data_IF_543756241261
#
_entry.id   IF_543756241261
#
_cell.length_a   1.000
_cell.length_b   1.000
_cell.length_c   1.000
_cell.angle_alpha   90.00
_cell.angle_beta   90.00
_cell.angle_gamma   90.00
#
_symmetry.space_group_name_H-M   'P 1'
#
loop_
_entity.id
_entity.type
_entity.pdbx_description
1 polymer ?
#
# COMPACT_ATOMS: atom_id res chain seq x y z
N UNK A 1 20.54 18.79 41.85
CA UNK A 1 20.03 19.95 40.93
C UNK A 1 18.35 19.66 40.06
N UNK A 2 17.87 20.84 40.79
CA UNK A 2 16.00 20.39 40.55
C UNK A 2 15.86 20.58 38.99
N UNK A 3 16.57 21.96 38.45
CA UNK A 3 16.74 21.98 36.68
C UNK A 3 17.19 21.16 36.17
N UNK A 4 18.13 20.49 36.16
CA UNK A 4 18.66 19.33 35.29
C UNK A 4 17.63 17.92 35.53
N UNK A 5 17.06 17.74 36.35
CA UNK A 5 15.90 16.74 36.27
C UNK A 5 14.61 17.02 35.58
N UNK A 6 14.30 18.39 35.75
CA UNK A 6 13.44 19.17 34.86
C UNK A 6 13.86 18.54 33.16
N UNK A 7 14.85 19.16 33.05
CA UNK A 7 15.25 19.31 31.53
C UNK A 7 15.52 18.28 31.07
N UNK A 8 15.62 17.39 32.12
CA UNK A 8 15.86 15.72 31.39
C UNK A 8 14.67 15.17 30.93
N UNK A 9 13.50 15.32 32.16
CA UNK A 9 12.30 15.00 31.38
C UNK A 9 11.48 15.92 30.07
N UNK A 10 11.58 16.82 30.46
CA UNK A 10 11.24 18.19 29.21
C UNK A 10 11.93 17.18 27.99
N UNK A 11 13.08 16.94 27.45
CA UNK A 11 14.18 15.69 26.86
C UNK A 11 13.35 14.96 26.23
N UNK A 12 13.20 14.12 27.11
CA UNK A 12 12.73 12.50 26.98
C UNK A 12 11.18 12.72 26.20
N UNK A 13 10.64 13.73 27.07
CA UNK A 13 9.16 13.91 26.56
C UNK A 13 9.08 14.23 24.83
N UNK A 14 9.85 15.66 24.53
CA UNK A 14 10.24 15.54 23.11
C UNK A 14 10.30 14.65 21.99
N UNK A 15 11.71 14.13 22.38
CA UNK A 15 12.25 13.07 21.94
C UNK A 15 11.06 12.15 21.79
N UNK A 16 10.50 11.18 22.68
CA UNK A 16 9.05 10.07 22.60
C UNK A 16 8.32 10.54 21.86
N UNK A 17 7.78 11.97 21.67
CA UNK A 17 6.52 13.24 20.58
C UNK A 17 6.92 12.67 19.31
N UNK A 18 8.57 13.29 19.08
CA UNK A 18 9.35 13.39 18.10
C UNK A 18 9.39 11.96 16.78
N UNK A 19 9.88 10.48 18.29
CA UNK A 19 9.50 9.45 17.62
C UNK A 19 8.13 8.97 17.13
N UNK A 20 7.52 9.01 18.20
CA UNK A 20 6.17 8.83 17.47
C UNK A 20 5.41 9.38 16.37
N UNK A 21 5.67 10.35 16.02
CA UNK A 21 5.21 11.48 15.15
C UNK A 21 5.88 10.67 13.08
N UNK A 22 7.22 10.59 13.62
CA UNK A 22 8.07 10.35 12.72
C UNK A 22 7.31 8.52 12.37
N UNK A 23 7.40 7.74 13.62
CA UNK A 23 6.65 6.13 13.23
C UNK A 23 5.14 6.15 12.30
N UNK A 24 4.52 7.24 13.06
CA UNK A 24 3.07 7.37 12.30
C UNK A 24 3.10 8.03 11.10
N UNK A 25 4.08 8.88 10.85
CA UNK A 25 3.91 9.68 9.37
C UNK A 25 4.08 8.82 8.49
N UNK A 26 5.57 7.99 8.92
CA UNK A 26 5.79 6.89 7.90
C UNK A 26 5.00 5.80 7.49
N UNK A 27 4.02 5.21 8.35
CA UNK A 27 3.22 4.61 8.55
C UNK A 27 1.88 5.05 8.04
N UNK A 28 1.53 6.35 8.01
CA UNK A 28 0.76 7.19 6.70
C UNK A 28 1.12 6.83 5.66
N UNK A 29 2.05 7.21 5.34
CA UNK A 29 3.30 7.24 3.83
C UNK A 29 2.83 5.91 3.02
N UNK A 30 3.10 4.93 3.73
CA UNK A 30 3.38 3.66 3.35
C UNK A 30 2.32 3.14 2.90
N UNK A 31 1.01 3.53 3.93
CA UNK A 31 -0.40 3.28 3.70
C UNK A 31 -0.97 3.63 2.22
N UNK A 32 -0.13 5.11 2.31
CA UNK A 32 -1.14 5.63 0.88
C UNK A 32 0.22 5.18 -0.48
N UNK A 33 0.78 4.47 0.03
CA UNK A 33 1.49 3.95 -1.24
C UNK A 33 1.26 2.81 -1.45
N UNK A 34 0.56 1.68 -0.51
CA UNK A 34 0.17 0.61 -0.83
C UNK A 34 -1.21 1.01 -1.03
N UNK A 35 -1.67 1.79 -0.81
CA UNK A 35 -3.03 2.36 -1.67
C UNK A 35 -2.87 2.46 -3.38
N UNK A 36 -1.99 3.28 -3.24
CA UNK A 36 -1.65 3.26 -4.99
C UNK A 36 -1.20 2.74 -5.66
N UNK A 37 -0.30 1.19 -5.09
CA UNK A 37 0.01 0.25 -5.78
C UNK A 37 -1.10 -0.98 -6.14
N UNK A 38 -2.18 -0.90 -5.30
CA UNK A 38 -3.09 -1.29 -5.54
C UNK A 38 -4.12 -0.74 -6.53
N UNK A 39 -4.38 0.03 -6.50
CA UNK A 39 -5.21 0.80 -7.19
C UNK A 39 -4.40 0.48 -9.30
N UNK A 40 -3.38 0.78 -9.13
CA UNK A 40 -2.43 0.59 -10.31
C UNK A 40 -2.11 -0.49 -10.74
N UNK A 41 -2.43 -1.76 -9.83
CA UNK A 41 -2.61 -3.00 -10.08
C UNK A 41 -3.62 -3.41 -10.21
N UNK A 42 -4.80 -3.03 -9.85
CA UNK A 42 -5.77 -3.12 -10.45
C UNK A 42 -6.78 -2.74 -11.51
N UNK A 43 -5.98 -1.68 -12.22
CA UNK A 43 -6.36 -0.98 -13.65
C UNK A 43 -5.53 -1.70 -14.42
N UNK A 44 -4.41 -2.19 -14.09
CA UNK A 44 -3.48 -3.22 -14.52
C UNK A 44 -4.09 -4.49 -15.45
N UNK A 45 -4.76 -5.47 -14.10
CA UNK A 45 -5.20 -6.32 -14.45
C UNK A 45 -6.81 -6.23 -15.41
N UNK A 46 -7.23 -5.03 -15.27
CA UNK A 46 -8.53 -4.33 -15.62
C UNK A 46 -8.74 -4.01 -16.93
N UNK A 47 -6.84 -3.75 -17.15
CA UNK A 47 -6.40 -3.65 -18.94
C UNK A 47 -6.17 -4.93 -19.82
N UNK A 48 -5.88 -5.42 -18.64
CA UNK A 48 -5.42 -6.91 -19.32
C UNK A 48 -6.87 -7.90 -19.60
N UNK A 49 -7.90 -7.47 -18.92
CA UNK A 49 -9.10 -8.37 -19.31
C UNK A 49 -9.69 -7.85 -20.21
N UNK A 50 -9.56 -6.66 -20.93
CA UNK A 50 -10.30 -5.67 -21.70
C UNK A 50 -9.78 -5.74 -22.76
N UNK A 51 -8.25 -6.47 -23.34
CA UNK A 51 -7.72 -6.83 -23.91
C UNK A 51 -6.81 -5.21 -24.53
N UNK A 52 -6.85 -4.03 -23.51
CA UNK A 52 -6.62 -2.99 -24.40
C UNK A 52 -4.91 -3.31 -23.70
N UNK A 53 -4.47 -4.26 -22.99
CA UNK A 53 -2.68 -4.25 -22.68
C UNK A 53 -2.95 -6.00 -22.97
N UNK A 54 -2.30 -6.81 -23.47
CA UNK A 54 -1.78 -8.09 -24.03
C UNK A 54 -0.55 -8.50 -23.52
N UNK A 55 -1.53 -9.39 -21.96
CA UNK A 55 -0.08 -10.31 -21.30
C UNK A 55 -0.33 -11.57 -21.64
N UNK A 56 0.69 -12.59 -21.74
CA UNK A 56 1.31 -13.45 -21.84
C UNK A 56 0.12 -14.35 -21.18
N UNK A 57 0.79 -13.91 -19.54
CA UNK A 57 0.33 -14.98 -18.91
C UNK A 57 -1.03 -14.55 -17.89
N UNK A 58 -1.52 -13.47 -18.83
CA UNK A 58 -3.27 -13.42 -18.53
C UNK A 58 -3.11 -11.99 -17.51
N UNK A 59 -4.18 -11.29 -17.01
CA UNK A 59 -4.21 -10.27 -16.17
C UNK A 59 -3.76 -10.38 -14.98
N UNK A 60 -4.11 -11.02 -13.63
CA UNK A 60 -3.28 -11.10 -12.63
C UNK A 60 -1.75 -11.10 -12.43
N UNK A 61 -0.84 -11.95 -13.31
CA UNK A 61 0.58 -11.56 -13.93
C UNK A 61 0.78 -9.94 -14.39
N UNK A 62 -0.12 -9.13 -15.26
CA UNK A 62 0.08 -7.95 -15.03
C UNK A 62 0.29 -6.95 -13.88
N UNK A 63 -1.09 -7.51 -13.11
CA UNK A 63 -1.06 -7.01 -11.93
C UNK A 63 -0.16 -7.03 -10.73
N UNK A 64 0.88 -8.25 -11.02
CA UNK A 64 1.88 -8.33 -10.07
C UNK A 64 2.73 -7.63 -10.42
N UNK A 65 2.97 -7.38 -11.85
CA UNK A 65 4.57 -7.15 -12.39
C UNK A 65 4.06 -5.24 -12.06
N UNK A 66 3.11 -4.79 -11.89
CA UNK A 66 3.08 -3.16 -11.62
C UNK A 66 3.18 -3.43 -10.01
N UNK A 67 2.38 -4.58 -9.18
CA UNK A 67 2.61 -4.14 -7.47
C UNK A 67 3.92 -4.37 -7.30
N UNK A 68 4.65 -5.82 -7.86
CA UNK A 68 6.07 -5.42 -7.87
C UNK A 68 7.18 -4.48 -8.19
N UNK A 69 6.86 -3.53 -9.47
CA UNK A 69 7.32 -2.43 -9.78
C UNK A 69 7.04 -1.06 -8.67
N UNK A 70 5.82 -1.28 -7.65
CA UNK A 70 5.36 -0.11 -6.81
C UNK A 70 6.10 -0.71 -5.48
N UNK A 71 7.26 -1.71 -5.69
CA UNK A 71 7.31 -2.53 -4.63
C UNK A 71 6.57 -2.47 -2.80
N UNK A 72 5.43 -3.27 -4.04
CA UNK A 72 4.37 -4.05 -2.80
C UNK A 72 4.21 -5.32 -3.58
N UNK A 73 3.66 -6.27 -2.36
CA UNK A 73 3.45 -7.81 -2.88
C UNK A 73 2.01 -8.34 -3.53
N UNK A 74 1.90 -9.02 -4.57
CA UNK A 74 0.27 -9.30 -4.89
C UNK A 74 0.02 -10.16 -3.83
N UNK A 75 -0.64 -10.36 -2.86
CA UNK A 75 -1.31 -11.33 -1.92
C UNK A 75 -2.75 -11.95 -2.77
N UNK A 76 -3.38 -11.10 -3.28
CA UNK A 76 -4.81 -11.54 -3.75
C UNK A 76 -5.19 -10.98 -5.03
N UNK A 77 -5.48 -11.72 -6.37
CA UNK A 77 -6.36 -10.94 -7.58
C UNK A 77 -7.29 -11.81 -8.23
N UNK A 78 -8.58 -11.23 -7.82
CA UNK A 78 -9.80 -11.64 -8.81
C UNK A 78 -10.15 -11.54 -9.98
N UNK A 79 -10.81 -12.05 -11.04
CA UNK A 79 -10.97 -11.10 -12.06
C UNK A 79 -12.81 -11.59 -12.27
N UNK A 80 -13.51 -10.80 -12.18
CA UNK A 80 -15.00 -11.56 -12.73
C UNK A 80 -15.64 -10.72 -13.78
N UNK A 81 -15.51 -11.29 -14.48
CA UNK A 81 -16.09 -10.56 -16.01
C UNK A 81 -15.54 -9.68 -16.59
N UNK A 82 -15.47 -8.11 -16.57
CA UNK A 82 -14.71 -7.13 -16.59
C UNK A 82 -14.34 -6.02 -15.41
N UNK A 83 -14.17 -6.58 -14.21
CA UNK A 83 -14.16 -6.36 -12.90
C UNK A 83 -12.72 -7.21 -12.57
N UNK A 84 -11.42 -6.43 -12.11
CA UNK A 84 -10.82 -6.54 -11.22
C UNK A 84 -10.46 -6.21 -9.79
N UNK A 85 -10.66 -7.36 -8.94
CA UNK A 85 -10.18 -7.03 -7.53
C UNK A 85 -8.53 -7.19 -7.19
N UNK A 86 -7.99 -6.81 -7.06
CA UNK A 86 -6.66 -6.64 -6.19
C UNK A 86 -6.52 -6.49 -5.01
N UNK A 87 -5.60 -7.35 -4.14
CA UNK A 87 -4.59 -7.28 -2.99
C UNK A 87 -3.39 -6.92 -3.03
N UNK A 88 -2.85 -5.74 -2.47
CA UNK A 88 -1.55 -6.37 -2.16
C UNK A 88 -1.19 -5.75 -0.80
N UNK A 89 0.03 -6.19 -0.56
CA UNK A 89 0.89 -5.74 0.90
C UNK A 89 1.96 -5.40 0.94
N UNK A 90 2.41 -4.13 1.57
CA UNK A 90 4.45 -4.21 1.81
C UNK A 90 4.33 -4.27 3.60
N UNK A 91 5.15 -4.11 3.46
CA UNK A 91 5.97 -3.99 5.05
C UNK A 91 6.17 -2.60 5.35
N UNK A 92 6.17 -2.22 7.10
CA UNK A 92 6.39 -1.18 7.70
C UNK A 92 7.08 -1.36 9.15
N UNK A 93 8.25 -1.17 9.39
CA UNK A 93 8.26 -1.75 10.50
C UNK A 93 8.16 -2.92 11.31
N UNK A 94 7.78 -3.97 10.27
CA UNK A 94 7.40 -4.99 10.78
C UNK A 94 6.22 -5.65 10.79
N UNK A 95 5.85 -4.07 10.51
CA UNK A 95 3.81 -4.75 10.40
C UNK A 95 3.57 -4.72 9.03
N UNK A 96 2.65 -5.40 8.16
CA UNK A 96 1.84 -5.48 7.17
C UNK A 96 0.70 -4.65 6.72
N UNK A 97 1.27 -3.81 6.11
CA UNK A 97 0.38 -2.91 5.14
C UNK A 97 -0.74 -3.27 3.98
N UNK A 98 -1.50 -3.77 4.18
CA UNK A 98 -2.63 -4.06 3.22
C UNK A 98 -3.72 -3.70 2.64
N UNK A 99 -3.78 -3.54 1.09
CA UNK A 99 -4.88 -2.62 0.68
C UNK A 99 -5.35 -3.26 -0.13
N UNK A 100 -7.13 -3.30 -0.58
CA UNK A 100 -7.46 -3.96 -1.79
C UNK A 100 -8.21 -2.83 -2.50
N UNK A 101 -7.97 -2.72 -3.69
CA UNK A 101 -8.68 -2.31 -5.05
C UNK A 101 -9.82 -2.66 -5.72
N UNK A 102 -10.32 -2.21 -6.43
CA UNK A 102 -11.84 -2.69 -7.64
C UNK A 102 -11.40 -1.81 -8.85
N UNK A 103 -11.26 -2.20 -9.52
CA UNK A 103 -11.09 -1.84 -11.19
C UNK A 103 -12.72 -2.41 -11.40
N UNK A 104 -13.10 -1.85 -12.69
CA UNK A 104 -14.35 -2.15 -13.41
C UNK A 104 -15.41 -1.10 -13.60
N UNK A 105 -16.37 -1.14 -14.21
CA UNK A 105 -17.41 -0.40 -14.38
C UNK A 105 -18.43 -0.25 -13.61
N UNK A 106 -19.07 0.39 -13.51
CA UNK A 106 -20.08 1.04 -12.36
C UNK A 106 -20.99 -0.40 -11.74
N UNK A 107 -21.76 -0.48 -10.89
CA UNK A 107 -22.57 -1.29 -10.21
C UNK A 107 -23.67 -0.47 -10.91
N UNK A 108 -24.68 -1.30 -12.00
CA UNK A 108 -25.90 -0.77 -12.67
C UNK A 108 -27.22 -0.92 -11.53
#
# INVERSE_FOLDING_TARGET
MAGSAIAAGALSVVATVALGLAALGGAAVTAQRVAGAADAAALAAADGTSGAVVAADGPCALAERVAAAAGATLIGCTVEGSVATVQVQAAYAGLAAVSRARAGPPEG
#
